data_IF_350427461808
#
_entry.id   IF_350427461808
#
_cell.length_a   1.000
_cell.length_b   1.000
_cell.length_c   1.000
_cell.angle_alpha   90.00
_cell.angle_beta   90.00
_cell.angle_gamma   90.00
#
_symmetry.space_group_name_H-M   'P 1'
#
loop_
_entity.id
_entity.type
_entity.pdbx_description
1 polymer ?
#
# COMPACT_ATOMS: atom_id res chain seq x y z
N UNK A 1 -17.87 52.10 3.53
CA UNK A 1 -16.92 51.26 3.18
C UNK A 1 -16.07 51.67 4.90
N UNK A 2 -15.71 50.47 5.07
CA UNK A 2 -14.71 49.41 4.38
C UNK A 2 -15.32 47.79 5.31
N UNK A 3 -14.68 47.06 3.78
CA UNK A 3 -14.51 45.59 3.83
C UNK A 3 -15.12 44.61 4.62
N UNK A 4 -16.48 44.26 4.03
CA UNK A 4 -16.54 42.35 4.61
C UNK A 4 -15.02 41.75 4.05
N UNK A 5 -15.16 40.79 5.25
CA UNK A 5 -13.94 39.70 5.52
C UNK A 5 -15.05 38.40 5.57
N UNK A 6 -15.29 37.69 4.22
CA UNK A 6 -16.06 36.63 4.04
C UNK A 6 -14.63 35.35 4.27
N UNK A 7 -14.65 34.55 5.49
CA UNK A 7 -14.17 33.56 6.09
C UNK A 7 -14.49 32.67 4.63
N UNK A 8 -13.69 32.14 3.63
CA UNK A 8 -13.50 31.22 2.55
C UNK A 8 -13.67 30.25 3.18
N UNK A 9 -14.32 29.36 4.14
CA UNK A 9 -14.05 27.80 4.25
C UNK A 9 -13.94 26.78 3.34
N UNK A 10 -13.00 27.05 2.35
CA UNK A 10 -12.72 26.33 0.89
C UNK A 10 -12.52 24.98 1.47
N UNK A 11 -13.68 24.27 1.64
CA UNK A 11 -13.99 22.64 1.01
C UNK A 11 -13.16 22.67 -0.32
N UNK A 12 -12.10 21.82 -0.10
CA UNK A 12 -11.42 21.33 -1.29
C UNK A 12 -12.75 20.55 -1.76
N UNK A 13 -14.15 20.63 -2.56
CA UNK A 13 -14.19 19.49 -3.44
C UNK A 13 -13.38 18.98 -4.28
N UNK A 14 -12.23 18.34 -4.09
CA UNK A 14 -11.82 17.31 -4.83
C UNK A 14 -13.20 16.34 -5.98
N UNK A 15 -13.03 16.86 -7.07
CA UNK A 15 -14.49 16.46 -7.91
C UNK A 15 -13.54 15.06 -7.89
N UNK A 16 -14.94 14.67 -8.93
CA UNK A 16 -14.40 13.01 -9.25
C UNK A 16 -13.75 13.36 -10.12
N UNK A 17 -12.52 13.13 -9.82
CA UNK A 17 -11.55 12.81 -11.32
C UNK A 17 -12.24 11.09 -11.23
N UNK A 18 -12.78 10.71 -12.17
CA UNK A 18 -13.17 9.33 -12.66
C UNK A 18 -12.07 8.88 -12.47
N UNK A 19 -12.10 8.03 -11.14
CA UNK A 19 -11.16 6.90 -11.05
C UNK A 19 -11.32 5.63 -12.04
N UNK A 20 -10.80 5.50 -12.84
CA UNK A 20 -10.77 4.43 -13.18
C UNK A 20 -10.02 3.26 -12.55
N UNK A 21 -10.84 2.86 -11.35
CA UNK A 21 -10.07 2.06 -10.64
C UNK A 21 -9.34 0.86 -11.42
N UNK A 22 -8.11 0.96 -10.86
CA UNK A 22 -7.39 -0.31 -11.78
C UNK A 22 -8.07 -1.33 -10.64
N UNK A 23 -8.49 -2.39 -11.17
CA UNK A 23 -8.75 -3.66 -10.16
C UNK A 23 -8.02 -4.05 -9.66
N UNK A 24 -6.67 -3.76 -9.66
CA UNK A 24 -5.34 -4.14 -8.99
C UNK A 24 -5.10 -3.20 -7.64
N UNK A 25 -5.88 -2.39 -7.75
CA UNK A 25 -5.36 -1.37 -6.54
C UNK A 25 -6.41 -1.46 -5.61
N UNK A 26 -5.49 -1.98 -4.07
CA UNK A 26 -5.63 -2.33 -2.90
C UNK A 26 -6.14 -1.12 -2.03
N UNK A 27 -5.19 -0.37 -2.00
CA UNK A 27 -5.25 0.77 -1.39
C UNK A 27 -4.16 2.02 -1.72
N UNK A 28 -5.00 3.25 -1.95
CA UNK A 28 -4.07 4.26 -1.86
C UNK A 28 -4.34 5.58 -0.71
N UNK A 29 -3.34 6.25 -0.86
CA UNK A 29 -3.46 7.43 0.61
C UNK A 29 -1.81 8.42 0.67
N UNK A 30 -1.88 9.08 2.03
CA UNK A 30 -0.89 9.93 2.03
C UNK A 30 0.04 9.20 3.33
N UNK A 31 1.33 9.53 2.87
CA UNK A 31 1.88 8.81 4.22
C UNK A 31 3.55 9.73 3.94
N UNK A 32 4.01 9.99 5.50
CA UNK A 32 5.24 10.55 5.49
C UNK A 32 6.34 9.67 5.29
N UNK A 33 7.28 9.24 4.03
CA UNK A 33 8.63 8.84 3.96
C UNK A 33 9.41 9.21 5.17
N UNK A 34 10.38 8.71 5.93
CA UNK A 34 11.50 8.91 6.37
C UNK A 34 12.48 8.38 5.70
N UNK A 35 13.17 9.09 5.52
CA UNK A 35 14.53 9.33 4.77
C UNK A 35 15.88 8.88 5.74
N UNK A 36 16.85 9.33 5.21
CA UNK A 36 18.46 8.73 6.19
C UNK A 36 18.63 10.50 6.26
N UNK A 37 19.33 10.32 7.43
CA UNK A 37 19.41 11.72 8.44
C UNK A 37 17.61 12.33 8.67
N UNK A 38 16.76 11.59 8.81
CA UNK A 38 15.75 11.78 9.40
C UNK A 38 14.51 12.87 8.81
N UNK A 39 15.08 12.93 7.46
CA UNK A 39 14.59 14.10 6.74
C UNK A 39 13.47 13.34 6.23
N UNK A 40 11.66 14.49 6.39
CA UNK A 40 10.45 14.05 6.01
C UNK A 40 9.95 14.15 5.07
N UNK A 41 9.80 13.31 3.95
CA UNK A 41 9.13 13.48 3.31
C UNK A 41 7.24 13.11 2.84
N UNK A 42 6.33 14.11 2.48
CA UNK A 42 5.19 13.51 2.17
C UNK A 42 5.52 12.99 0.64
N UNK A 43 4.38 11.71 0.89
CA UNK A 43 4.11 11.02 -0.08
C UNK A 43 2.83 10.35 -0.37
N UNK A 44 2.46 10.29 -2.06
CA UNK A 44 1.37 9.46 -1.98
C UNK A 44 1.74 8.14 -2.18
N UNK A 45 1.25 7.22 -1.72
CA UNK A 45 1.44 5.77 -2.01
C UNK A 45 0.09 4.64 -2.33
N UNK A 46 0.48 4.33 -3.63
CA UNK A 46 -0.48 3.36 -3.98
C UNK A 46 0.20 1.98 -3.77
N UNK A 47 -1.26 1.14 -3.61
CA UNK A 47 -0.23 -0.24 -3.58
C UNK A 47 -1.27 -0.89 -4.61
N UNK A 48 -0.52 -1.71 -5.64
CA UNK A 48 -1.12 -2.73 -6.64
C UNK A 48 -0.79 -4.01 -6.18
N UNK A 49 -2.08 -5.08 -6.62
CA UNK A 49 -1.75 -6.58 -6.40
C UNK A 49 -2.56 -6.93 -7.63
N UNK A 50 -1.95 -7.95 -8.25
CA UNK A 50 -2.60 -8.79 -9.16
C UNK A 50 -1.96 -9.78 -8.68
N UNK A 51 -2.58 -11.04 -9.77
CA UNK A 51 -2.29 -12.97 -9.67
C UNK A 51 -0.41 -13.00 -9.64
N UNK A 52 0.09 -12.06 -10.28
CA UNK A 52 1.14 -12.22 -10.87
C UNK A 52 2.18 -11.06 -9.94
N UNK A 53 2.00 -9.73 -9.37
CA UNK A 53 2.37 -8.76 -8.89
C UNK A 53 2.29 -7.98 -7.49
N UNK A 54 2.71 -7.74 -6.57
CA UNK A 54 2.34 -6.69 -5.43
C UNK A 54 3.37 -5.66 -5.32
N UNK A 55 2.80 -4.53 -5.06
CA UNK A 55 4.36 -3.37 -5.01
C UNK A 55 3.05 -2.15 -4.55
N UNK A 56 3.85 -1.28 -4.09
CA UNK A 56 3.89 0.19 -3.87
C UNK A 56 4.49 1.04 -4.92
N UNK A 57 3.42 1.78 -5.23
CA UNK A 57 4.14 2.98 -6.27
C UNK A 57 4.21 4.11 -5.25
N UNK A 58 5.18 4.74 -5.39
CA UNK A 58 5.26 6.16 -4.34
C UNK A 58 5.72 7.16 -5.10
N UNK A 59 4.48 8.42 -5.36
CA UNK A 59 4.73 9.89 -5.60
C UNK A 59 5.11 10.72 -4.45
N UNK A 60 5.79 12.34 -4.85
CA UNK A 60 5.98 12.84 -4.04
C UNK A 60 4.59 13.95 -4.13
N UNK A 61 4.04 14.03 -2.97
CA UNK A 61 2.97 15.05 -3.11
C UNK A 61 3.02 16.48 -4.00
N UNK A 62 3.84 17.07 -3.58
CA UNK A 62 4.20 18.50 -4.40
C UNK A 62 4.23 18.33 -6.18
N UNK A 63 4.02 16.94 -6.54
CA UNK A 63 4.69 16.73 -8.43
C UNK A 63 4.09 15.27 -8.34
N UNK A 64 2.57 15.19 -8.92
CA UNK A 64 1.69 14.34 -9.25
C UNK A 64 2.15 13.48 -10.33
N UNK A 65 3.56 13.92 -11.14
CA UNK A 65 3.91 13.55 -12.38
C UNK A 65 4.67 12.80 -12.67
N UNK A 66 5.60 12.20 -11.72
CA UNK A 66 6.77 11.35 -11.51
C UNK A 66 6.63 10.13 -10.44
N UNK A 67 6.58 8.96 -10.32
CA UNK A 67 7.02 8.05 -9.24
C UNK A 67 8.40 8.10 -8.68
N UNK A 68 8.56 8.71 -7.63
CA UNK A 68 9.62 8.88 -6.77
C UNK A 68 10.31 7.32 -6.71
N UNK A 69 9.91 5.82 -6.57
CA UNK A 69 10.34 4.96 -6.28
C UNK A 69 8.96 4.10 -6.69
N UNK A 70 9.24 2.39 -6.33
CA UNK A 70 8.29 1.28 -6.74
C UNK A 70 9.15 0.43 -5.68
N UNK A 71 8.48 0.01 -5.32
CA UNK A 71 8.71 -1.01 -4.07
C UNK A 71 7.71 -2.57 -4.51
N UNK A 72 8.77 -3.35 -4.24
CA UNK A 72 8.27 -4.78 -4.75
C UNK A 72 7.94 -5.42 -3.31
N UNK A 73 6.67 -5.56 -3.11
CA UNK A 73 5.89 -6.17 -1.83
C UNK A 73 6.05 -7.77 -1.73
N UNK A 74 6.22 -8.36 -2.94
CA UNK A 74 6.31 -9.69 -2.73
C UNK A 74 7.12 -10.74 -1.97
N UNK A 75 8.61 -9.67 -2.07
CA UNK A 75 9.95 -10.27 -1.35
C UNK A 75 10.33 -8.94 -0.09
N UNK A 76 9.22 -8.49 0.82
CA UNK A 76 9.27 -7.36 1.85
C UNK A 76 8.55 -8.14 3.40
N UNK A 77 9.31 -7.82 4.15
CA UNK A 77 8.99 -7.89 5.80
C UNK A 77 8.21 -6.65 5.91
N UNK A 78 7.41 -6.57 6.88
CA UNK A 78 6.40 -5.28 6.75
C UNK A 78 6.19 -5.36 8.40
N UNK A 79 6.68 -4.51 9.38
CA UNK A 79 6.85 -4.62 10.08
C UNK A 79 6.15 -3.09 11.08
N UNK A 80 5.26 -3.13 12.41
CA UNK A 80 4.89 -2.00 13.14
C UNK A 80 6.45 -1.54 13.49
N UNK A 81 6.07 -0.18 13.74
CA UNK A 81 7.22 0.56 14.73
C UNK A 81 6.48 0.90 15.90
N UNK A 82 6.91 0.09 17.02
CA UNK A 82 6.61 0.81 18.32
C UNK A 82 6.71 1.91 19.01
N UNK A 83 7.17 2.71 18.86
CA UNK A 83 7.82 3.84 19.13
C UNK A 83 6.78 5.45 18.95
N UNK A 84 6.39 4.81 17.38
CA UNK A 84 6.23 6.19 16.00
C UNK A 84 5.16 5.40 15.19
N UNK A 85 4.15 6.03 15.31
CA UNK A 85 3.31 5.79 14.72
C UNK A 85 3.06 5.93 13.00
N UNK A 86 3.79 4.04 12.49
CA UNK A 86 4.34 4.24 11.21
C UNK A 86 4.22 2.37 11.09
N UNK A 87 5.46 2.06 10.21
CA UNK A 87 5.98 0.69 9.60
C UNK A 87 7.03 0.68 9.34
N UNK A 88 7.65 -0.11 8.83
CA UNK A 88 9.23 -0.53 8.37
C UNK A 88 8.66 -1.68 7.13
N UNK A 89 9.37 -1.44 6.07
CA UNK A 89 9.22 -1.91 5.18
C UNK A 89 10.65 -2.54 4.88
N UNK A 90 10.86 -3.75 4.71
CA UNK A 90 12.01 -4.46 4.50
C UNK A 90 12.66 -5.45 3.06
N UNK A 91 13.59 -5.60 2.41
CA UNK A 91 13.73 -6.57 1.79
C UNK A 91 14.16 -7.34 2.07
N UNK A 92 13.25 -8.93 2.08
CA UNK A 92 14.07 -10.51 2.73
C UNK A 92 14.84 -10.80 1.65
N UNK A 93 16.19 -11.40 2.76
CA UNK A 93 17.25 -11.43 1.67
C UNK A 93 18.45 -10.19 2.00
N UNK A 94 17.82 -9.15 2.30
CA UNK A 94 19.08 -7.93 2.42
C UNK A 94 19.28 -7.43 3.82
N UNK A 95 20.53 -6.91 4.13
CA UNK A 95 21.01 -6.41 5.16
C UNK A 95 19.90 -5.54 5.48
N UNK A 96 20.01 -5.31 6.91
CA UNK A 96 18.63 -4.51 7.61
C UNK A 96 19.31 -3.09 7.22
N UNK A 97 20.46 -2.33 6.56
CA UNK A 97 20.88 -1.50 5.75
C UNK A 97 19.37 -0.76 5.11
N UNK A 98 18.92 -1.23 4.14
CA UNK A 98 17.93 -0.73 3.13
C UNK A 98 16.60 -1.36 3.65
N UNK A 99 16.16 0.04 3.96
CA UNK A 99 14.43 -0.20 4.86
C UNK A 99 13.87 1.40 4.56
N UNK A 100 12.72 1.11 4.17
CA UNK A 100 11.88 2.35 3.51
C UNK A 100 10.90 2.24 5.13
N UNK A 101 10.73 3.90 5.65
CA UNK A 101 10.05 4.23 7.07
C UNK A 101 8.87 4.75 6.52
N UNK A 102 7.52 4.04 6.94
CA UNK A 102 6.24 5.11 6.69
C UNK A 102 5.31 4.95 7.94
N UNK A 103 5.19 6.97 8.11
CA UNK A 103 4.77 7.36 9.43
C UNK A 103 2.86 7.37 8.45
N UNK A 104 2.39 6.97 9.64
CA UNK A 104 0.40 7.10 9.26
C UNK A 104 -0.03 7.37 10.60
N UNK A 105 -1.42 8.22 10.96
CA UNK A 105 -2.11 7.87 11.83
C UNK A 105 -2.22 6.62 12.42
N UNK A 106 -2.30 6.25 13.73
CA UNK A 106 -2.27 5.20 14.07
C UNK A 106 -3.42 3.86 14.32
N UNK A 107 -4.97 4.78 13.51
CA UNK A 107 -6.25 4.21 13.31
C UNK A 107 -6.14 3.48 12.09
N UNK A 108 -4.72 3.84 11.11
CA UNK A 108 -4.73 3.69 9.69
C UNK A 108 -3.34 2.37 9.83
N UNK A 109 -2.65 2.25 10.48
CA UNK A 109 -1.58 1.10 10.43
C UNK A 109 -1.65 0.29 10.31
N UNK A 110 -3.01 -0.39 10.69
CA UNK A 110 -3.61 -1.74 10.89
C UNK A 110 -3.36 -1.94 8.72
N UNK A 111 -4.54 -1.63 8.56
CA UNK A 111 -4.91 -1.31 6.88
C UNK A 111 -3.99 -1.08 6.03
N UNK A 112 -2.39 -0.25 6.47
CA UNK A 112 -1.56 -0.35 5.72
C UNK A 112 -0.94 -1.47 5.51
N UNK A 113 -0.49 -1.60 6.80
CA UNK A 113 0.40 -3.42 6.85
C UNK A 113 -0.30 -4.26 6.69
N UNK A 114 -1.45 -4.76 6.37
CA UNK A 114 -2.29 -5.69 5.72
C UNK A 114 -2.02 -5.41 4.30
N UNK A 115 -1.79 -4.02 3.40
CA UNK A 115 -2.22 -3.98 1.83
C UNK A 115 -0.15 -3.92 1.51
N UNK A 116 0.25 -3.94 2.47
CA UNK A 116 1.73 -3.98 2.38
C UNK A 116 2.16 -5.61 2.72
N UNK A 117 1.55 -6.12 3.25
CA UNK A 117 2.13 -7.80 3.80
C UNK A 117 1.53 -8.70 2.63
N UNK A 118 2.28 -9.53 2.07
CA UNK A 118 2.19 -10.41 0.94
C UNK A 118 0.99 -11.71 1.73
N UNK A 119 0.21 -11.61 2.85
CA UNK A 119 -0.90 -12.30 3.49
C UNK A 119 -1.61 -12.52 2.18
N UNK A 120 -1.23 -13.16 1.24
CA UNK A 120 -2.82 -14.02 0.50
C UNK A 120 -3.97 -14.50 1.95
N UNK A 121 -4.96 -13.66 1.67
CA UNK A 121 -5.73 -14.41 1.84
C UNK A 121 -6.32 -15.28 1.07
N UNK A 122 -5.33 -16.18 0.68
CA UNK A 122 -6.22 -17.15 -0.44
C UNK A 122 -7.12 -17.54 0.59
N UNK A 123 -8.65 -16.83 0.47
CA UNK A 123 -9.56 -17.63 0.95
C UNK A 123 -10.05 -18.04 -0.46
N UNK A 124 -9.28 -19.26 -1.42
CA UNK A 124 -9.46 -19.98 -2.08
C UNK A 124 -9.45 -21.15 -1.26
N UNK A 125 -9.62 -21.87 0.13
CA UNK A 125 -10.23 -23.00 0.20
C UNK A 125 -11.41 -23.11 -0.02
N UNK A 126 -11.32 -23.12 -1.40
CA UNK A 126 -13.00 -24.15 -1.95
C UNK A 126 -11.70 -25.77 -2.48
N UNK A 127 -12.03 -26.56 -1.07
CA UNK A 127 -12.07 -28.08 -1.14
C UNK A 127 -12.41 -27.89 -3.16
N UNK A 128 -11.81 -29.01 -3.70
CA UNK A 128 -11.90 -29.77 -4.91
C UNK A 128 -10.84 -30.91 -4.67
N UNK A 129 -11.49 -31.49 -3.56
CA UNK A 129 -10.79 -32.98 -4.03
C UNK A 129 -11.17 -33.23 -5.04
N UNK A 130 -10.16 -33.30 -5.96
CA UNK A 130 -10.62 -34.16 -7.66
C UNK A 130 -11.30 -35.69 -7.43
N UNK A 131 -12.03 -35.27 -7.80
CA UNK A 131 -12.64 -37.31 -8.12
C UNK A 131 -11.96 -38.47 -8.67
N UNK A 132 -11.27 -39.51 -7.82
CA UNK A 132 -10.54 -40.30 -7.99
C UNK A 132 -11.43 -41.17 -8.76
N UNK A 133 -10.89 -41.12 -10.58
CA UNK A 133 -11.71 -41.92 -11.22
C UNK A 133 -10.94 -43.24 -10.74
N UNK A 134 -11.78 -44.61 -10.33
CA UNK A 134 -11.40 -46.06 -10.41
C UNK A 134 -11.65 -46.62 -11.21
N UNK A 135 -10.61 -46.67 -12.40
CA UNK A 135 -10.65 -47.82 -13.43
C UNK A 135 -11.03 -49.26 -12.45
N UNK A 136 -12.17 -49.96 -13.19
CA UNK A 136 -12.82 -51.42 -12.58
C UNK A 136 -12.12 -52.09 -13.53
N UNK A 137 -11.21 -52.92 -13.32
CA UNK A 137 -10.75 -53.81 -14.24
C UNK A 137 -11.44 -54.97 -13.86
N UNK A 138 -12.57 -55.22 -15.70
CA UNK A 138 -12.93 -56.70 -16.23
C UNK A 138 -12.18 -57.38 -16.14
N UNK A 139 -11.76 -58.42 -15.58
CA UNK A 139 -11.48 -59.95 -15.64
C UNK A 139 -11.52 -61.00 -14.40
#
# INVERSE_FOLDING_TARGET
>A
MPADIMSSCRAEHFGPLSKKTCDAEIKSGFLVLLGPGGIRQDVRVVVYRTSQEHFAVIYPRKRLSKPIGIVNLRNTAVERLETNSGFIVRQKGYDNAISAKFMCPERDIDAWLSAFSNSATSTCQHHTSLPVLVEAEEA
#
